data_IF_035105938475
#
_entry.id   IF_035105938475
#
_cell.length_a   1.000
_cell.length_b   1.000
_cell.length_c   1.000
_cell.angle_alpha   90.00
_cell.angle_beta   90.00
_cell.angle_gamma   90.00
#
_symmetry.space_group_name_H-M   'P 1'
#
loop_
_entity.id
_entity.type
_entity.pdbx_description
1 polymer ?
#
# COMPACT_ATOMS: atom_id res chain seq x y z
N UNK A 1 9.06 -19.47 -14.74
CA UNK A 1 8.74 -20.35 -13.36
C UNK A 1 7.54 -19.98 -12.71
N UNK A 2 6.43 -20.86 -12.44
CA UNK A 2 5.31 -20.91 -11.65
C UNK A 2 5.42 -20.69 -10.18
N UNK A 3 4.65 -19.59 -9.65
CA UNK A 3 4.48 -19.19 -8.16
C UNK A 3 4.38 -19.84 -6.93
N UNK A 4 4.87 -20.60 -5.83
CA UNK A 4 4.50 -21.76 -5.28
C UNK A 4 3.49 -21.32 -4.40
N UNK A 5 2.13 -22.41 -4.71
CA UNK A 5 0.93 -22.81 -3.48
C UNK A 5 1.35 -23.09 -2.80
N UNK A 6 1.35 -22.27 -1.28
CA UNK A 6 1.87 -23.06 -0.42
C UNK A 6 0.47 -23.48 0.79
N UNK A 7 0.28 -24.62 1.04
CA UNK A 7 -0.56 -25.06 1.63
C UNK A 7 -0.80 -24.85 3.01
N UNK A 8 -1.37 -24.66 3.75
CA UNK A 8 -1.98 -24.12 5.39
C UNK A 8 -1.47 -25.92 6.01
N UNK A 9 -0.82 -25.28 7.41
CA UNK A 9 -1.19 -26.22 8.51
C UNK A 9 -2.63 -25.53 9.22
N UNK A 10 -3.34 -25.94 9.80
CA UNK A 10 -4.42 -25.67 10.48
C UNK A 10 -3.77 -25.22 12.29
N UNK A 11 -3.52 -24.30 12.57
CA UNK A 11 -2.79 -23.99 13.79
C UNK A 11 -3.69 -23.02 14.97
N UNK A 12 -4.30 -23.09 15.93
CA UNK A 12 -5.78 -21.97 16.62
C UNK A 12 -4.65 -21.06 17.75
N UNK A 13 -5.32 -19.80 17.53
CA UNK A 13 -4.46 -18.70 18.61
C UNK A 13 -5.12 -17.57 17.63
N UNK A 14 -6.35 -16.86 18.27
CA UNK A 14 -6.30 -15.82 17.96
C UNK A 14 -6.67 -14.78 19.22
N UNK A 15 -5.65 -13.76 18.57
CA UNK A 15 -5.99 -12.60 19.61
C UNK A 15 -6.88 -11.69 18.78
N UNK A 16 -8.07 -11.58 19.60
CA UNK A 16 -9.58 -10.97 19.08
C UNK A 16 -8.92 -9.38 19.18
N UNK A 17 -9.29 -8.70 17.72
CA UNK A 17 -9.21 -6.98 17.77
C UNK A 17 -10.22 -6.42 18.67
N UNK A 18 -9.95 -5.45 19.24
CA UNK A 18 -10.38 -4.49 20.03
C UNK A 18 -12.10 -4.34 19.24
N UNK A 19 -13.25 -4.27 20.30
CA UNK A 19 -14.43 -4.75 20.20
C UNK A 19 -14.89 -3.49 19.36
N UNK A 20 -14.25 -2.54 19.63
CA UNK A 20 -14.96 -1.08 18.52
C UNK A 20 -14.56 -1.17 17.75
N UNK A 21 -13.11 -2.09 16.73
CA UNK A 21 -12.76 -2.37 15.29
C UNK A 21 -13.76 -2.94 14.82
N UNK A 22 -14.10 -4.54 15.72
CA UNK A 22 -15.36 -5.03 14.90
C UNK A 22 -16.27 -4.51 14.47
N UNK A 23 -16.96 -3.75 15.44
CA UNK A 23 -18.29 -3.00 14.96
C UNK A 23 -18.13 -1.86 14.08
N UNK A 24 -16.91 -1.07 14.30
CA UNK A 24 -16.83 -0.23 12.65
C UNK A 24 -17.11 -1.24 11.10
N UNK A 25 -15.73 -2.32 11.34
CA UNK A 25 -15.97 -2.88 9.81
C UNK A 25 -17.33 -3.47 10.00
N UNK A 26 -17.89 -4.20 10.74
CA UNK A 26 -19.26 -4.39 10.43
C UNK A 26 -20.31 -3.39 10.59
N UNK A 27 -20.27 -2.57 10.84
CA UNK A 27 -20.80 -0.77 10.45
C UNK A 27 -20.81 -1.03 9.00
N UNK A 28 -19.50 -0.62 8.19
CA UNK A 28 -19.17 -0.73 7.33
C UNK A 28 -19.52 -1.51 6.18
N UNK A 29 -19.49 -3.20 6.69
CA UNK A 29 -20.35 -4.19 5.66
C UNK A 29 -21.13 -3.92 5.01
N UNK A 30 -21.80 -3.14 5.14
CA UNK A 30 -23.01 -2.80 3.93
C UNK A 30 -22.72 -2.21 2.49
N UNK A 31 -21.74 -1.23 3.10
CA UNK A 31 -20.74 -0.57 2.08
C UNK A 31 -19.27 -1.03 1.83
N UNK A 32 -18.50 -1.94 2.08
CA UNK A 32 -17.86 -2.73 0.93
C UNK A 32 -18.27 -3.66 0.09
N UNK A 33 -17.83 -3.88 -0.87
CA UNK A 33 -18.80 -5.01 -1.98
C UNK A 33 -17.93 -6.13 -1.66
N UNK A 34 -18.24 -7.08 -2.25
CA UNK A 34 -17.58 -8.53 -2.11
C UNK A 34 -16.13 -8.65 -2.97
N UNK A 35 -15.26 -8.71 -2.00
CA UNK A 35 -13.92 -8.93 -2.26
C UNK A 35 -13.80 -9.98 -3.39
N UNK A 36 -13.16 -9.55 -4.47
CA UNK A 36 -13.23 -10.84 -5.70
C UNK A 36 -11.59 -10.14 -6.04
N UNK A 37 -10.73 -11.24 -6.25
CA UNK A 37 -9.40 -11.33 -7.13
C UNK A 37 -9.34 -10.93 -8.26
N UNK A 38 -9.34 -9.52 -8.53
CA UNK A 38 -9.25 -9.28 -9.56
C UNK A 38 -8.06 -10.23 -10.21
N UNK A 39 -7.69 -10.04 -11.95
CA UNK A 39 -6.22 -10.72 -12.46
C UNK A 39 -5.30 -10.02 -12.04
N UNK A 40 -4.13 -10.09 -11.67
CA UNK A 40 -3.02 -9.32 -11.50
C UNK A 40 -2.18 -8.75 -12.63
N UNK A 41 -2.41 -9.18 -13.95
CA UNK A 41 -1.92 -8.60 -14.88
C UNK A 41 -3.05 -7.48 -15.61
N UNK A 42 -3.59 -6.92 -15.07
CA UNK A 42 -4.17 -5.79 -15.68
C UNK A 42 -4.05 -4.19 -15.63
N UNK A 43 -3.90 -4.53 -14.01
CA UNK A 43 -3.18 -2.74 -14.04
C UNK A 43 -1.61 -2.39 -14.33
N UNK A 44 -0.67 -3.61 -14.51
CA UNK A 44 0.57 -3.28 -14.63
C UNK A 44 0.36 -2.29 -15.93
N UNK A 45 -0.46 -2.42 -16.42
CA UNK A 45 -0.36 -1.79 -18.34
C UNK A 45 -0.84 -0.20 -18.29
N UNK A 46 -1.41 -0.26 -17.16
CA UNK A 46 -2.01 1.30 -16.90
C UNK A 46 -1.14 1.83 -16.00
N UNK A 47 -0.94 1.35 -14.77
CA UNK A 47 0.66 2.21 -14.61
C UNK A 47 1.97 2.24 -15.24
N UNK A 48 2.54 1.37 -16.27
CA UNK A 48 3.41 1.16 -17.04
C UNK A 48 3.06 2.75 -17.80
N UNK A 49 1.82 3.09 -18.48
CA UNK A 49 1.17 3.88 -19.34
C UNK A 49 1.46 5.47 -18.44
N UNK A 50 1.10 5.66 -17.43
CA UNK A 50 0.80 6.48 -16.74
C UNK A 50 2.11 7.46 -16.24
N UNK A 51 1.67 8.69 -16.51
CA UNK A 51 2.72 9.99 -16.76
C UNK A 51 3.29 10.19 -15.46
N UNK A 52 2.48 9.72 -14.37
CA UNK A 52 3.58 10.82 -13.31
C UNK A 52 4.21 9.49 -12.83
N UNK A 53 4.13 7.68 -13.01
CA UNK A 53 4.86 7.22 -12.83
C UNK A 53 6.01 6.95 -13.82
N UNK A 54 5.67 7.44 -15.23
CA UNK A 54 7.30 7.49 -15.71
C UNK A 54 7.73 8.18 -15.68
N UNK A 55 7.72 9.37 -14.99
CA UNK A 55 8.53 10.69 -14.75
C UNK A 55 9.52 10.48 -13.34
N UNK A 56 8.53 9.78 -12.37
CA UNK A 56 9.03 9.21 -10.78
C UNK A 56 10.19 8.97 -11.15
N UNK A 57 11.46 8.90 -10.14
CA UNK A 57 12.40 8.36 -10.29
C UNK A 57 12.42 7.73 -8.61
N UNK A 58 11.99 8.25 -7.76
CA UNK A 58 11.71 7.52 -6.21
C UNK A 58 10.33 7.21 -6.25
N UNK A 59 10.02 5.81 -6.05
CA UNK A 59 8.74 5.22 -6.12
C UNK A 59 8.72 4.87 -4.62
N UNK A 60 7.47 4.75 -3.87
CA UNK A 60 7.17 4.09 -2.95
C UNK A 60 5.96 2.92 -3.47
N UNK A 61 6.30 1.59 -3.13
CA UNK A 61 4.53 0.58 -3.71
C UNK A 61 4.76 0.18 -2.01
N UNK A 62 3.54 -0.77 -2.06
CA UNK A 62 3.13 -1.58 -1.14
C UNK A 62 3.11 -3.16 -1.48
N UNK A 63 4.17 -4.33 -0.80
CA UNK A 63 4.00 -5.47 -1.13
C UNK A 63 2.19 -5.83 -0.27
N UNK A 64 1.75 -6.38 -1.60
CA UNK A 64 -0.08 -6.60 -1.12
C UNK A 64 -0.28 -7.75 -0.52
N UNK A 65 -1.17 -7.40 0.26
CA UNK A 65 -1.84 -8.45 1.18
C UNK A 65 -3.17 -9.29 -0.04
N UNK A 66 -3.83 -9.78 -0.10
CA UNK A 66 -4.88 -11.06 -0.29
C UNK A 66 -5.49 -10.33 -1.40
N UNK A 67 -6.60 -9.43 -0.26
CA UNK A 67 -7.37 -8.18 -0.44
C UNK A 67 -6.94 -6.96 -1.07
N UNK A 68 -5.90 -7.08 -1.34
CA UNK A 68 -5.27 -5.91 -2.40
C UNK A 68 -4.78 -6.01 -3.73
N UNK A 69 -4.43 -4.98 -4.76
CA UNK A 69 -4.23 -4.89 -6.12
C UNK A 69 -2.72 -5.75 -5.64
N UNK A 70 -2.46 -6.71 -6.65
CA UNK A 70 -1.24 -6.96 -6.22
C UNK A 70 -0.29 -6.62 -7.33
N UNK A 71 1.05 -5.94 -6.83
CA UNK A 71 2.04 -5.01 -7.07
C UNK A 71 3.48 -5.56 -7.68
N UNK A 72 3.21 -6.81 -7.31
CA UNK A 72 5.07 -7.84 -7.67
C UNK A 72 5.32 -7.08 -9.04
N UNK A 73 4.37 -6.94 -10.36
CA UNK A 73 5.35 -6.57 -11.84
C UNK A 73 5.14 -5.10 -11.91
N UNK A 74 5.06 -4.72 -10.88
CA UNK A 74 5.17 -2.93 -10.68
C UNK A 74 6.82 -2.97 -10.25
N UNK A 75 6.50 -3.32 -9.15
CA UNK A 75 8.49 -3.18 -8.39
C UNK A 75 9.07 -3.99 -9.54
N UNK A 76 8.66 -5.42 -10.30
CA UNK A 76 9.98 -5.22 -11.35
C UNK A 76 10.16 -4.73 -12.22
N UNK A 77 9.41 -3.95 -13.17
CA UNK A 77 9.23 -3.23 -13.92
C UNK A 77 9.66 -1.16 -13.01
N UNK A 78 9.55 -0.81 -11.88
CA UNK A 78 10.53 -0.28 -11.68
C UNK A 78 11.92 -0.51 -11.34
N UNK A 79 12.58 -1.59 -11.02
CA UNK A 79 13.85 -2.36 -11.21
C UNK A 79 14.19 -2.05 -12.48
N UNK A 80 13.62 -2.68 -13.77
CA UNK A 80 13.59 -2.61 -14.75
C UNK A 80 13.95 -1.61 -15.22
N UNK A 81 13.51 -0.10 -15.30
CA UNK A 81 13.27 1.57 -15.59
C UNK A 81 14.79 1.79 -14.77
N UNK A 82 15.70 1.42 -13.87
CA UNK A 82 16.49 2.01 -13.18
C UNK A 82 15.41 2.93 -11.93
N UNK A 83 14.69 2.82 -11.60
CA UNK A 83 13.79 3.58 -10.64
C UNK A 83 14.67 3.00 -9.16
N UNK A 84 14.51 3.82 -8.24
CA UNK A 84 14.36 4.02 -6.40
C UNK A 84 12.87 3.08 -6.11
N UNK A 85 12.90 1.92 -5.36
CA UNK A 85 12.15 1.49 -4.70
C UNK A 85 11.86 1.38 -3.46
N UNK A 86 10.91 1.90 -2.86
CA UNK A 86 10.83 2.42 -1.18
C UNK A 86 9.67 1.33 -0.80
N UNK A 87 9.60 0.30 0.13
CA UNK A 87 8.43 -0.49 0.80
C UNK A 87 7.94 0.02 2.12
N UNK A 88 6.93 -0.12 2.31
CA UNK A 88 6.43 0.04 3.45
C UNK A 88 7.01 -0.83 4.76
N UNK A 89 7.54 0.35 5.60
CA UNK A 89 8.11 -0.72 7.10
C UNK A 89 7.45 -0.28 8.40
N UNK A 90 6.37 -1.21 8.69
CA UNK A 90 5.75 -0.85 9.66
C UNK A 90 6.28 -1.29 11.13
N UNK A 91 5.91 -0.18 11.89
CA UNK A 91 6.34 -0.07 13.32
C UNK A 91 5.26 -0.27 14.58
N UNK A 92 4.76 -1.92 14.56
CA UNK A 92 3.27 -2.18 15.29
C UNK A 92 3.30 -1.83 16.63
N UNK A 93 4.08 -1.17 17.84
CA UNK A 93 4.09 -0.33 18.76
C UNK A 93 3.43 0.59 18.81
N UNK A 94 3.27 1.54 17.71
CA UNK A 94 2.78 2.87 17.15
C UNK A 94 2.01 2.94 15.99
N UNK A 95 1.44 3.88 15.25
CA UNK A 95 1.19 4.61 14.08
C UNK A 95 2.62 4.62 13.24
N UNK A 96 3.55 4.88 13.62
CA UNK A 96 5.06 4.84 13.06
C UNK A 96 5.35 3.44 11.63
N UNK A 97 5.50 4.24 10.40
CA UNK A 97 5.91 3.69 9.03
C UNK A 97 6.70 4.75 8.41
N UNK A 98 8.34 3.81 8.36
CA UNK A 98 8.84 4.15 7.18
C UNK A 98 8.74 3.53 6.10
N UNK A 99 9.21 4.46 5.28
CA UNK A 99 9.36 3.92 3.61
C UNK A 99 10.53 3.82 3.04
N UNK A 100 11.49 2.41 3.40
CA UNK A 100 12.40 2.03 3.40
C UNK A 100 13.52 1.21 2.03
N UNK A 101 14.34 1.59 1.30
CA UNK A 101 14.79 1.14 -0.18
C UNK A 101 14.95 -0.06 -0.02
N UNK A 102 14.52 -0.69 -1.43
CA UNK A 102 14.61 -2.29 -1.37
C UNK A 102 15.44 -1.89 -2.40
N UNK A 103 16.43 -3.30 -2.42
CA UNK A 103 17.66 -3.53 -3.13
C UNK A 103 17.32 -3.88 -4.19
N UNK A 104 16.60 -4.98 -4.68
CA UNK A 104 16.03 -6.19 -5.65
C UNK A 104 15.12 -6.23 -5.62
N UNK A 105 14.40 -6.65 -6.77
CA UNK A 105 13.08 -7.43 -7.14
C UNK A 105 13.36 -8.88 -6.11
N UNK A 106 14.25 -9.44 -6.48
CA UNK A 106 14.42 -10.95 -5.87
C UNK A 106 14.18 -10.30 -4.26
N UNK A 107 15.07 -9.94 -3.31
CA UNK A 107 15.24 -9.55 -2.02
C UNK A 107 13.49 -9.74 -1.23
N UNK A 108 12.45 -9.28 -2.34
CA UNK A 108 11.41 -9.50 -1.68
C UNK A 108 11.02 -10.70 -1.12
N UNK A 109 11.69 -11.76 -1.75
CA UNK A 109 11.40 -13.54 -1.29
C UNK A 109 12.07 -13.99 -0.27
N UNK A 110 13.30 -13.18 0.06
CA UNK A 110 13.80 -13.27 1.53
C UNK A 110 13.55 -12.74 2.75
N UNK A 111 12.68 -11.32 2.30
CA UNK A 111 12.13 -10.81 3.66
C UNK A 111 11.23 -11.50 4.57
N UNK A 112 11.68 -11.34 6.02
CA UNK A 112 10.72 -11.81 7.22
C UNK A 112 9.47 -11.36 7.18
N UNK A 113 8.29 -12.33 7.37
CA UNK A 113 7.28 -12.19 7.57
C UNK A 113 6.97 -11.51 9.08
N UNK A 114 6.38 -10.25 8.98
CA UNK A 114 5.69 -9.97 10.44
C UNK A 114 4.37 -10.80 10.32
N UNK A 115 4.33 -10.65 12.10
CA UNK A 115 2.83 -11.43 12.96
C UNK A 115 1.63 -11.11 12.11
N UNK A 116 1.16 -10.00 10.84
CA UNK A 116 0.45 -9.80 9.81
C UNK A 116 0.72 -10.41 8.61
N UNK A 117 1.80 -11.12 8.58
CA UNK A 117 2.08 -11.60 7.18
C UNK A 117 2.64 -11.09 6.25
N UNK A 118 2.75 -9.58 6.57
CA UNK A 118 3.24 -9.00 5.68
C UNK A 118 4.50 -9.03 5.44
N UNK A 119 5.50 -8.50 4.24
CA UNK A 119 6.76 -9.20 4.07
C UNK A 119 7.54 -7.57 4.15
N UNK A 120 8.34 -7.64 5.50
CA UNK A 120 8.97 -6.24 5.43
C UNK A 120 10.27 -6.51 5.77
N UNK A 121 11.84 -5.70 6.06
CA UNK A 121 12.29 -5.88 6.19
C UNK A 121 12.45 -5.53 7.97
N UNK A 122 13.70 -6.59 8.58
CA UNK A 122 13.88 -6.08 10.16
C UNK A 122 13.74 -5.35 10.83
N UNK A 123 13.31 -4.85 11.90
CA UNK A 123 14.05 -3.82 12.55
C UNK A 123 15.48 -3.62 12.85
N UNK A 124 16.27 -4.60 13.01
CA UNK A 124 17.48 -4.15 12.99
C UNK A 124 18.45 -4.17 11.85
N UNK A 125 17.58 -4.77 10.80
CA UNK A 125 18.28 -4.15 9.32
C UNK A 125 18.73 -2.66 8.52
N UNK A 126 19.55 -1.98 8.72
CA UNK A 126 19.95 -0.38 8.79
C UNK A 126 19.42 -0.40 7.02
N UNK A 127 18.45 0.42 6.81
CA UNK A 127 17.92 0.68 5.26
C UNK A 127 18.09 2.04 4.90
N UNK A 128 18.10 2.64 3.96
CA UNK A 128 18.20 3.76 3.31
C UNK A 128 16.64 4.19 3.52
N UNK A 129 16.27 5.45 4.38
CA UNK A 129 14.89 5.93 4.07
C UNK A 129 14.94 7.00 3.58
N UNK A 130 13.35 7.20 2.76
CA UNK A 130 12.79 7.53 1.38
C UNK A 130 13.07 9.23 1.76
N UNK A 131 12.55 9.15 3.31
CA UNK A 131 12.71 10.70 3.71
C UNK A 131 13.97 11.33 4.27
N UNK A 132 14.77 10.69 4.53
CA UNK A 132 16.51 10.90 4.98
C UNK A 132 17.05 11.36 3.76
N UNK A 133 16.78 10.71 2.27
CA UNK A 133 17.63 10.78 0.85
C UNK A 133 16.30 11.66 0.23
N UNK A 134 16.29 12.54 0.32
CA UNK A 134 15.48 13.17 -0.47
C UNK A 134 13.81 13.11 -0.69
N UNK A 135 13.41 12.57 -0.24
CA UNK A 135 11.85 12.25 -0.09
C UNK A 135 11.20 11.52 -1.14
N UNK A 136 10.22 11.34 -1.90
CA UNK A 136 9.55 10.19 -2.84
C UNK A 136 8.73 11.35 -4.28
N UNK A 137 9.15 10.82 -5.22
CA UNK A 137 8.36 11.66 -5.82
C UNK A 137 6.48 10.70 -6.46
N UNK A 138 6.88 9.68 -6.26
CA UNK A 138 5.34 8.75 -6.09
C UNK A 138 5.06 7.99 -5.27
N UNK A 139 3.62 7.64 -4.42
CA UNK A 139 3.59 6.83 -3.40
C UNK A 139 2.14 5.95 -4.17
N UNK A 140 2.22 4.74 -4.39
CA UNK A 140 0.97 3.55 -4.52
C UNK A 140 0.30 3.63 -3.35
N UNK A 141 -0.70 3.95 -3.11
CA UNK A 141 -1.42 3.51 -1.92
C UNK A 141 -2.65 2.64 -1.96
N UNK A 142 -2.33 1.81 -1.05
CA UNK A 142 -3.43 0.80 -0.35
C UNK A 142 -4.38 1.32 0.58
N UNK A 143 -5.79 0.59 0.33
CA UNK A 143 -6.68 1.04 0.83
C UNK A 143 -8.09 -0.35 0.68
N UNK A 144 -9.57 -0.12 1.95
CA UNK A 144 -9.89 -0.88 2.02
C UNK A 144 -11.33 -0.40 0.40
N UNK A 145 -11.17 0.84 0.88
CA UNK A 145 -11.93 1.52 0.09
C UNK A 145 -11.60 3.03 -0.61
N UNK A 146 -12.43 3.35 -1.54
CA UNK A 146 -11.67 4.98 -2.34
C UNK A 146 -13.25 5.48 -3.02
N UNK A 147 -13.13 7.07 -2.59
CA UNK A 147 -14.46 7.76 -3.25
C UNK A 147 -13.39 9.00 -4.45
N UNK A 148 -14.57 9.01 -5.63
CA UNK A 148 -14.36 10.12 -6.40
C UNK A 148 -13.57 11.74 -6.25
N UNK A 149 -13.91 11.23 -4.66
CA UNK A 149 -13.05 13.40 -4.10
C UNK A 149 -11.67 12.69 -3.74
N UNK A 150 -11.18 11.48 -4.05
CA UNK A 150 -9.55 11.16 -3.27
C UNK A 150 -9.82 10.69 -1.63
N UNK A 151 -11.13 10.26 -1.36
CA UNK A 151 -11.28 9.94 0.41
C UNK A 151 -10.60 8.70 0.05
N UNK A 152 -9.79 8.36 0.99
CA UNK A 152 -9.70 7.02 1.33
C UNK A 152 -9.51 6.24 2.77
N UNK A 153 -10.63 5.15 2.65
CA UNK A 153 -10.69 4.20 3.73
C UNK A 153 -8.98 3.18 4.14
N UNK A 154 -8.59 3.32 4.67
CA UNK A 154 -7.68 2.67 4.86
C UNK A 154 -8.28 1.82 6.29
N UNK A 155 -6.89 0.32 6.89
CA UNK A 155 -7.21 -0.31 7.90
C UNK A 155 -7.00 0.39 9.41
N UNK A 156 -6.93 1.67 9.15
CA UNK A 156 -7.37 2.43 10.41
C UNK A 156 -6.47 2.56 11.50
N UNK A 157 -5.16 2.09 11.22
CA UNK A 157 -3.97 2.47 12.10
C UNK A 157 -3.40 3.96 11.80
N UNK A 158 -3.86 4.27 10.53
CA UNK A 158 -3.27 5.93 9.98
C UNK A 158 -1.97 6.16 9.34
N UNK A 159 -1.47 4.85 9.18
CA UNK A 159 -0.30 4.49 9.19
C UNK A 159 0.19 5.32 7.90
N UNK A 160 -0.54 5.31 6.63
CA UNK A 160 -0.06 6.20 5.66
C UNK A 160 -0.34 8.05 5.75
N UNK A 161 -1.74 8.08 6.04
CA UNK A 161 -1.96 9.75 6.73
C UNK A 161 -0.88 9.99 7.62
N UNK A 162 -0.09 9.27 8.86
CA UNK A 162 0.87 9.78 9.38
C UNK A 162 2.15 9.80 8.59
N UNK A 163 2.49 9.15 7.32
CA UNK A 163 3.47 9.35 7.01
C UNK A 163 3.22 10.84 5.73
N UNK A 164 2.07 10.68 4.83
CA UNK A 164 1.80 11.70 3.93
C UNK A 164 1.95 13.18 5.04
N UNK A 165 1.71 13.14 6.01
CA UNK A 165 2.02 14.50 7.11
C UNK A 165 3.63 14.71 7.16
N UNK A 166 3.89 13.82 6.93
CA UNK A 166 5.96 13.97 7.28
C UNK A 166 6.30 14.36 5.95
N UNK A 167 5.97 13.67 5.14
CA UNK A 167 6.31 14.00 3.18
C UNK A 167 5.95 15.81 3.56
N UNK A 168 4.65 16.32 4.10
CA UNK A 168 4.77 17.86 4.06
C UNK A 168 5.74 18.68 4.78
N UNK A 169 5.64 17.66 5.73
CA UNK A 169 6.83 18.42 6.32
C UNK A 169 8.06 19.08 6.45
N UNK A 170 8.45 17.57 5.72
CA UNK A 170 9.96 17.21 5.25
C UNK A 170 10.17 18.02 4.31
N UNK A 171 9.80 17.97 2.93
CA UNK A 171 9.54 18.73 1.26
C UNK A 171 8.76 19.96 1.18
N UNK A 172 8.87 20.40 0.51
CA UNK A 172 7.82 21.89 -0.54
C UNK A 172 7.11 21.19 -1.42
N UNK A 173 8.34 20.02 -2.34
CA UNK A 173 7.24 19.51 -3.32
C UNK A 173 6.90 17.85 -2.73
N UNK A 174 5.57 17.98 -2.39
CA UNK A 174 4.77 16.59 -1.81
C UNK A 174 4.53 15.54 -3.13
N UNK A 175 4.87 14.36 -3.16
CA UNK A 175 4.98 13.25 -3.55
C UNK A 175 3.53 13.23 -3.83
N UNK A 176 3.24 13.09 -5.75
CA UNK A 176 2.08 11.95 -5.89
C UNK A 176 1.78 10.91 -5.50
N UNK A 177 0.23 11.17 -5.21
CA UNK A 177 -0.36 9.75 -4.63
C UNK A 177 -1.35 9.43 -5.34
N UNK A 178 -1.25 7.92 -5.98
CA UNK A 178 -2.05 7.28 -7.08
C UNK A 178 -2.27 6.24 -6.32
N UNK A 179 -3.97 5.64 -6.06
CA UNK A 179 -4.11 4.14 -5.11
C UNK A 179 -4.92 3.44 -6.30
N UNK A 180 -4.01 2.46 -5.72
CA UNK A 180 -4.66 0.98 -6.78
C UNK A 180 -5.53 0.38 -6.24
N UNK A 181 -6.76 0.55 -6.79
CA UNK A 181 -8.11 0.11 -6.49
C UNK A 181 -9.24 -0.76 -7.36
N UNK A 182 -8.81 -2.04 -6.71
CA UNK A 182 -10.44 -3.03 -7.00
C UNK A 182 -11.51 -2.12 -7.86
N UNK A 183 -12.54 -2.02 -9.01
CA UNK A 183 -13.60 -1.34 -8.86
C UNK A 183 -14.76 -1.26 -7.73
N UNK A 184 -14.50 -2.72 -7.11
CA UNK A 184 -15.61 -3.06 -6.05
C UNK A 184 -14.80 -1.94 -4.79
N UNK A 185 -13.67 -1.57 -4.73
CA UNK A 185 -13.36 -0.48 -3.67
C UNK A 185 -13.68 1.01 -4.21
N UNK A 186 -14.37 1.01 -4.96
CA UNK A 186 -14.83 2.66 -4.95
C UNK A 186 -16.46 2.39 -4.61
N UNK A 187 -16.40 3.92 -3.55
CA UNK A 187 -17.58 3.72 -2.65
C UNK A 187 -17.98 5.27 -3.26
N UNK A 188 -19.44 5.73 -3.06
CA UNK A 188 -20.21 6.90 -3.15
C UNK A 188 -19.60 7.95 -2.46
N UNK A 189 -19.25 7.55 -1.40
CA UNK A 189 -18.43 8.41 -0.17
C UNK A 189 -17.55 7.33 1.04
N UNK A 190 -16.56 8.06 0.78
CA UNK A 190 -15.46 7.61 2.39
C UNK A 190 -16.16 8.23 3.15
N UNK A 191 -16.55 7.80 4.80
CA UNK A 191 -16.56 8.60 5.52
C UNK A 191 -14.76 9.27 6.28
N UNK A 192 -14.66 10.26 6.44
CA UNK A 192 -13.43 10.97 6.52
C UNK A 192 -13.37 11.97 7.92
N UNK A 193 -12.88 12.05 8.61
CA UNK A 193 -11.98 13.18 9.57
C UNK A 193 -11.23 14.07 9.12
N UNK A 194 -10.92 15.09 10.42
CA UNK A 194 -9.58 16.08 9.99
C UNK A 194 -8.30 15.38 9.50
N UNK A 195 -7.96 14.19 9.95
CA UNK A 195 -6.50 13.49 10.16
C UNK A 195 -6.12 12.87 8.77
N UNK A 196 -7.46 12.48 7.95
CA UNK A 196 -7.30 11.73 7.17
C UNK A 196 -6.86 12.59 5.44
N UNK A 197 -5.88 12.02 4.70
CA UNK A 197 -5.20 12.16 3.69
C UNK A 197 -6.03 12.42 2.80
N UNK A 198 -5.82 13.36 1.52
CA UNK A 198 -6.69 12.85 1.04
C UNK A 198 -5.81 12.18 -0.38
N UNK A 199 -5.72 11.33 -1.37
CA UNK A 199 -4.97 10.87 -2.54
C UNK A 199 -5.44 11.33 -3.66
N UNK A 200 -4.33 11.69 -4.75
CA UNK A 200 -4.26 12.72 -5.93
C UNK A 200 -4.93 12.06 -7.12
N UNK A 201 -5.05 11.20 -6.86
CA UNK A 201 -5.71 9.90 -8.56
C UNK A 201 -5.98 8.71 -7.33
N UNK A 202 -6.91 7.96 -8.55
CA UNK A 202 -7.77 6.78 -7.72
C UNK A 202 -7.58 5.85 -9.41
N UNK A 203 -6.52 4.86 -10.02
CA UNK A 203 -6.36 3.59 -10.72
C UNK A 203 -7.45 2.76 -10.55
N UNK A 204 -8.25 2.17 -10.90
CA UNK A 204 -9.19 1.12 -11.08
C UNK A 204 -10.31 1.09 -12.20
N UNK A 205 -10.28 -0.50 -12.81
CA UNK A 205 -10.76 -0.76 -13.67
C UNK A 205 -12.22 -0.15 -14.14
N UNK A 206 -12.45 1.02 -14.91
CA UNK A 206 -13.71 1.64 -15.65
C UNK A 206 -13.57 0.58 -17.01
N UNK A 207 -14.94 0.25 -16.89
CA UNK A 207 -14.75 -0.92 -17.53
C UNK A 207 -14.87 -0.52 -19.07
#
# INVERSE_FOLDING_TARGET
>A
MPCPRGHMPLGEGWMVPSVTWFFFLVSLRPFLPPLRAGTPAQKIDQVVAHKKYQEAQRVSVFLSMPDEIETCEIIRDIFQRGKTCFIPRYKFQSNHMDMVKLVSFEEISSLPKTSWNILQPDEEDEREEALSTGGLDLIFMPGLGFDKQGNRLGRGKGYYDSYLRRCFQHSQVKPHTVALAFKEQICDSVPVDENDMRIDEILYEDK
#
